data_IF_282752731104
#
_entry.id   IF_282752731104
#
_cell.length_a   1.000
_cell.length_b   1.000
_cell.length_c   1.000
_cell.angle_alpha   90.00
_cell.angle_beta   90.00
_cell.angle_gamma   90.00
#
_symmetry.space_group_name_H-M   'P 1'
#
loop_
_entity.id
_entity.type
_entity.pdbx_description
1 polymer ?
#
# COMPACT_ATOMS: atom_id res chain seq x y z
N UNK A 1 3.18 -11.33 -15.47
CA UNK A 1 1.90 -11.53 -15.78
C UNK A 1 1.66 -9.80 -15.90
N UNK A 2 0.60 -9.20 -16.84
CA UNK A 2 0.72 -7.87 -16.24
C UNK A 2 -0.30 -7.17 -15.54
N UNK A 3 -1.29 -8.77 -14.80
CA UNK A 3 -2.33 -8.68 -13.79
C UNK A 3 -2.03 -8.77 -12.32
N UNK A 4 -0.83 -9.84 -12.19
CA UNK A 4 -0.13 -9.69 -11.04
C UNK A 4 0.39 -7.58 -10.99
N UNK A 5 1.25 -7.45 -11.86
CA UNK A 5 2.11 -6.28 -11.28
C UNK A 5 1.14 -5.06 -11.38
N UNK A 6 -0.91 -4.94 -11.50
CA UNK A 6 -1.69 -4.00 -11.13
C UNK A 6 -1.87 -4.16 -9.86
N UNK A 7 -2.59 -5.46 -9.36
CA UNK A 7 -3.07 -5.49 -8.00
C UNK A 7 -1.96 -5.93 -7.19
N UNK A 8 -0.94 -6.55 -7.02
CA UNK A 8 0.29 -6.52 -5.79
C UNK A 8 0.61 -5.17 -5.60
N UNK A 9 1.24 -4.14 -7.00
CA UNK A 9 1.58 -2.67 -6.92
C UNK A 9 0.10 -2.24 -5.94
N UNK A 10 -0.83 -1.94 -6.58
CA UNK A 10 -1.87 -1.01 -5.62
C UNK A 10 -1.36 -2.18 -3.94
N UNK A 11 -1.71 -3.23 -4.09
CA UNK A 11 -1.35 -3.84 -2.66
C UNK A 11 -0.38 -3.17 -1.82
N UNK A 12 1.00 -3.45 -2.53
CA UNK A 12 2.29 -2.82 -1.78
C UNK A 12 2.23 -1.21 -1.53
N UNK A 13 1.49 -0.71 -2.48
CA UNK A 13 1.64 1.04 -1.93
C UNK A 13 0.71 1.19 -0.82
N UNK A 14 -0.73 0.52 -0.35
CA UNK A 14 -1.25 0.21 0.38
C UNK A 14 -0.71 0.18 1.72
N UNK A 15 0.11 -1.32 1.74
CA UNK A 15 0.83 -1.98 3.11
C UNK A 15 1.34 -0.75 3.45
N UNK A 16 2.23 -0.57 2.49
CA UNK A 16 3.23 0.80 2.71
C UNK A 16 3.27 1.74 3.77
N UNK A 17 1.76 2.36 3.21
CA UNK A 17 0.93 3.24 4.10
C UNK A 17 0.33 3.14 5.17
N UNK A 18 0.36 1.67 5.36
CA UNK A 18 -0.41 1.16 7.10
C UNK A 18 0.98 1.51 7.49
N UNK A 19 1.85 0.53 7.03
CA UNK A 19 3.55 0.35 7.95
C UNK A 19 3.54 1.90 8.44
N UNK A 20 3.69 2.57 6.96
CA UNK A 20 4.27 3.85 7.47
C UNK A 20 3.73 4.65 8.81
N UNK A 21 2.14 4.65 8.51
CA UNK A 21 1.27 5.45 9.53
C UNK A 21 1.80 4.62 10.63
N UNK A 22 1.76 3.16 10.62
CA UNK A 22 2.00 2.72 12.14
C UNK A 22 3.29 3.13 12.97
N UNK A 23 4.33 3.37 12.17
CA UNK A 23 5.47 3.68 12.29
C UNK A 23 5.53 5.25 13.41
N UNK A 24 4.63 6.13 12.64
CA UNK A 24 4.67 7.41 13.24
C UNK A 24 3.96 7.69 13.97
N UNK A 25 2.56 6.79 14.12
CA UNK A 25 2.23 6.70 15.53
C UNK A 25 2.73 5.90 16.67
N UNK A 26 3.67 5.00 16.36
CA UNK A 26 4.34 4.48 17.55
C UNK A 26 5.36 6.12 17.84
N UNK A 27 5.67 6.26 16.91
CA UNK A 27 7.06 7.79 17.40
C UNK A 27 6.07 8.75 18.69
N UNK A 28 4.74 9.33 18.10
CA UNK A 28 3.77 9.99 18.77
C UNK A 28 3.49 9.45 20.00
N UNK A 29 4.28 7.95 20.57
CA UNK A 29 3.31 7.08 21.99
C UNK A 29 5.07 7.00 22.68
N UNK A 30 6.03 7.09 21.92
CA UNK A 30 7.17 7.26 22.51
C UNK A 30 8.02 5.69 22.38
N UNK A 31 7.50 4.99 21.95
CA UNK A 31 7.90 3.43 21.72
C UNK A 31 9.54 3.74 21.23
N UNK A 32 10.38 2.48 21.49
CA UNK A 32 12.10 2.69 21.34
C UNK A 32 12.07 2.19 20.07
N UNK A 33 11.08 1.22 19.10
CA UNK A 33 11.44 0.93 18.03
C UNK A 33 10.48 0.67 17.28
N UNK A 34 9.35 1.71 16.81
CA UNK A 34 8.05 1.64 16.50
C UNK A 34 8.15 0.86 15.03
N UNK A 35 9.34 0.86 14.14
CA UNK A 35 9.69 0.27 12.75
C UNK A 35 9.74 -1.55 13.16
N UNK A 36 10.13 -2.01 14.13
CA UNK A 36 10.16 -3.69 14.85
C UNK A 36 8.93 -4.08 14.41
N UNK A 37 8.17 -4.44 13.39
CA UNK A 37 6.98 -5.03 13.43
C UNK A 37 7.02 -6.86 13.57
N UNK A 38 5.94 -7.27 14.03
CA UNK A 38 6.66 -9.10 14.17
C UNK A 38 5.63 -9.84 12.84
N UNK A 39 5.28 -10.85 12.60
CA UNK A 39 5.08 -11.37 11.72
C UNK A 39 3.50 -11.02 11.66
N UNK A 40 2.56 -11.50 13.25
CA UNK A 40 1.57 -10.87 13.31
C UNK A 40 1.22 -9.93 12.58
N UNK A 41 1.73 -8.97 13.25
CA UNK A 41 1.14 -6.98 12.95
C UNK A 41 1.53 -7.08 11.00
N UNK A 42 2.48 -7.82 10.44
CA UNK A 42 2.43 -7.80 9.31
C UNK A 42 1.20 -8.61 8.63
N UNK A 43 0.91 -9.83 9.42
CA UNK A 43 -0.51 -10.22 8.90
C UNK A 43 -1.53 -9.15 9.11
N UNK A 44 -1.65 -8.68 10.25
CA UNK A 44 -2.80 -7.79 10.01
C UNK A 44 -3.13 -6.29 9.10
N UNK A 45 -1.62 -6.09 9.13
CA UNK A 45 -1.17 -5.26 7.77
C UNK A 45 -1.74 -5.90 6.45
N UNK A 46 -1.60 -6.83 6.05
CA UNK A 46 -1.72 -7.41 4.73
C UNK A 46 -3.45 -7.72 4.90
N UNK A 47 -3.91 -8.14 5.96
CA UNK A 47 -5.63 -8.20 6.29
C UNK A 47 -6.09 -6.61 5.64
N UNK A 48 -5.67 -6.11 6.47
CA UNK A 48 -6.58 -4.49 6.16
C UNK A 48 -6.44 -3.92 5.09
N UNK A 49 -4.99 -4.06 4.39
CA UNK A 49 -5.08 -3.75 3.00
C UNK A 49 -5.72 -4.31 1.75
N UNK A 50 -6.25 -5.71 2.16
CA UNK A 50 -6.59 -6.17 1.57
C UNK A 50 -7.83 -6.40 1.30
N UNK A 51 -8.79 -5.97 3.09
CA UNK A 51 -9.96 -5.79 2.90
C UNK A 51 -10.35 -4.53 3.20
N UNK A 52 -10.04 -3.67 3.45
CA UNK A 52 -10.23 -1.78 3.19
C UNK A 52 -9.84 -1.11 2.20
N UNK A 53 -8.83 -1.45 1.71
CA UNK A 53 -7.89 -0.31 0.92
C UNK A 53 -7.41 -0.73 -0.83
N UNK A 54 -7.56 -2.48 -0.90
CA UNK A 54 -7.79 -2.83 -2.67
C UNK A 54 -9.35 -3.27 -2.61
N UNK A 55 -9.78 -2.37 -3.37
CA UNK A 55 -11.37 -1.87 -3.88
C UNK A 55 -11.92 -2.99 -5.09
N UNK A 56 -12.62 -3.66 -4.95
CA UNK A 56 -13.29 -4.86 -6.60
C UNK A 56 -12.75 -3.62 -7.41
N UNK A 57 -13.21 -2.39 -7.81
CA UNK A 57 -12.90 -1.61 -8.50
C UNK A 57 -11.46 -1.57 -9.36
N UNK A 58 -10.49 -1.64 -8.40
CA UNK A 58 -8.69 -1.92 -8.76
C UNK A 58 -8.78 -3.52 -9.45
N UNK A 59 -9.53 -4.57 -9.31
CA UNK A 59 -9.29 -5.53 -9.15
C UNK A 59 -9.88 -5.62 -10.67
N UNK A 60 -11.49 -5.18 -11.00
CA UNK A 60 -11.68 -4.58 -12.71
C UNK A 60 -11.21 -3.84 -13.22
N UNK A 61 -10.76 -2.68 -12.67
CA UNK A 61 -9.56 -2.01 -13.68
C UNK A 61 -8.60 -3.14 -14.42
N UNK A 62 -7.80 -3.98 -13.17
CA UNK A 62 -6.52 -4.50 -13.34
C UNK A 62 -7.17 -6.00 -14.71
N UNK A 63 -8.06 -6.22 -14.64
CA UNK A 63 -8.53 -7.58 -15.09
C UNK A 63 -9.00 -6.89 -16.87
N UNK A 64 -9.66 -5.43 -16.92
CA UNK A 64 -9.88 -5.25 -18.32
C UNK A 64 -8.93 -4.09 -18.75
N UNK A 65 -7.62 -3.56 -17.95
CA UNK A 65 -6.46 -4.22 -18.74
C UNK A 65 -5.21 -5.03 -19.45
N UNK A 66 -5.49 -6.06 -18.13
CA UNK A 66 -5.19 -7.68 -18.91
C UNK A 66 -5.88 -8.31 -20.30
N UNK A 67 -7.11 -7.00 -20.20
CA UNK A 67 -7.94 -8.07 -21.28
C UNK A 67 -8.48 -9.32 -21.13
N UNK A 68 -8.97 -9.58 -19.45
CA UNK A 68 -9.51 -11.15 -19.31
C UNK A 68 -10.94 -10.74 -19.64
N UNK A 69 -11.45 -9.67 -19.24
CA UNK A 69 -12.79 -9.04 -19.15
C UNK A 69 -13.03 -8.22 -20.22
N UNK A 70 -14.68 -8.24 -21.05
CA UNK A 70 -14.67 -7.50 -22.23
C UNK A 70 -14.80 -6.06 -21.51
N UNK A 71 -14.97 -5.07 -22.65
CA UNK A 71 -15.11 -3.54 -22.00
C UNK A 71 -16.60 -3.03 -21.78
N UNK A 72 -17.06 -3.94 -22.08
CA UNK A 72 -18.52 -3.41 -21.58
C UNK A 72 -19.28 -3.36 -20.31
N UNK A 73 -18.94 -2.52 -19.49
CA UNK A 73 -19.96 -1.85 -17.99
C UNK A 73 -19.65 -1.00 -16.95
N UNK A 74 -17.89 -0.72 -17.33
CA UNK A 74 -17.66 0.26 -16.02
C UNK A 74 -16.97 1.66 -16.91
N UNK A 75 -17.55 2.51 -15.97
CA UNK A 75 -16.22 3.79 -16.53
C UNK A 75 -14.64 3.64 -15.64
N UNK A 76 -13.93 3.04 -16.43
CA UNK A 76 -11.91 3.42 -15.63
C UNK A 76 -12.19 4.60 -14.69
N UNK A 77 -11.89 3.98 -13.48
CA UNK A 77 -11.58 5.41 -12.10
C UNK A 77 -9.81 5.40 -12.61
N UNK A 78 -9.24 6.39 -12.69
CA UNK A 78 -7.56 5.64 -12.79
C UNK A 78 -7.33 6.35 -11.27
N UNK A 79 -7.22 4.94 -10.74
CA UNK A 79 -6.78 4.87 -9.12
C UNK A 79 -5.41 5.18 -8.95
N UNK A 80 -5.18 6.55 -8.92
CA UNK A 80 -3.90 6.72 -8.59
C UNK A 80 -3.83 6.41 -6.97
N UNK A 81 -3.82 5.47 -6.20
CA UNK A 81 -3.78 5.58 -4.91
C UNK A 81 -2.80 6.56 -4.52
N UNK A 82 -3.20 6.94 -3.46
CA UNK A 82 -2.56 8.59 -2.71
C UNK A 82 -1.00 8.52 -2.72
N UNK A 83 -0.08 8.42 -3.90
CA UNK A 83 1.28 8.36 -4.18
C UNK A 83 1.25 9.23 -3.18
N UNK A 84 0.94 10.64 -3.58
CA UNK A 84 1.33 11.82 -2.80
C UNK A 84 1.72 11.77 -1.49
N UNK A 85 0.76 11.35 -0.37
CA UNK A 85 0.04 10.97 0.65
C UNK A 85 1.74 9.78 1.38
N UNK A 86 1.66 9.07 0.04
CA UNK A 86 2.81 8.27 0.60
C UNK A 86 4.02 8.48 0.49
N UNK A 87 4.27 9.45 -0.71
CA UNK A 87 6.22 9.92 -0.79
C UNK A 87 6.21 10.70 0.80
N UNK A 88 5.08 11.83 0.83
CA UNK A 88 4.95 12.57 2.46
C UNK A 88 5.28 11.81 3.51
N UNK A 89 4.67 10.59 3.50
CA UNK A 89 5.10 9.68 4.46
C UNK A 89 6.38 9.36 4.37
N UNK A 90 6.88 8.83 3.42
CA UNK A 90 8.12 8.39 3.46
C UNK A 90 9.46 9.27 3.43
N UNK A 91 9.48 10.71 3.12
CA UNK A 91 10.27 11.89 3.77
C UNK A 91 10.36 12.11 5.27
N UNK A 92 8.52 11.97 5.70
CA UNK A 92 8.93 12.07 7.13
C UNK A 92 9.66 11.42 7.99
N UNK A 93 9.08 9.91 7.90
CA UNK A 93 10.21 8.80 8.03
C UNK A 93 11.41 8.95 7.60
N UNK A 94 11.88 9.19 6.64
CA UNK A 94 13.60 9.47 6.35
C UNK A 94 14.18 10.70 7.17
N UNK A 95 13.43 11.57 7.47
CA UNK A 95 13.74 12.59 8.25
C UNK A 95 14.34 12.26 9.51
N UNK A 96 13.64 11.27 10.08
CA UNK A 96 13.13 10.17 11.21
C UNK A 96 14.71 9.25 11.38
N UNK A 97 15.49 9.64 10.15
CA UNK A 97 16.41 8.66 10.66
C UNK A 97 16.38 7.37 10.27
N UNK A 98 15.49 6.75 9.69
CA UNK A 98 15.21 5.42 9.46
C UNK A 98 16.12 4.43 8.75
N UNK A 99 16.27 3.64 9.04
CA UNK A 99 17.32 2.89 8.63
C UNK A 99 16.90 1.63 7.56
N UNK A 100 15.42 1.25 7.54
CA UNK A 100 15.11 0.13 6.69
C UNK A 100 13.56 0.69 6.49
N UNK A 101 14.17 1.85 4.77
CA UNK A 101 13.28 1.51 3.66
C UNK A 101 12.84 0.44 3.28
N UNK A 102 11.53 0.34 3.46
CA UNK A 102 11.08 -1.04 2.22
C UNK A 102 11.60 -0.71 0.67
N UNK A 103 13.15 -1.04 0.46
CA UNK A 103 13.10 -0.86 -0.64
C UNK A 103 12.60 -1.05 -1.53
N UNK A 104 12.55 -0.70 -3.19
CA UNK A 104 11.81 -0.98 -4.19
C UNK A 104 12.93 -0.82 -5.27
N UNK A 105 13.02 -1.40 -5.92
CA UNK A 105 12.69 -1.57 -7.61
C UNK A 105 11.73 -2.37 -7.62
#
# INVERSE_FOLDING_TARGET
MQCDAGIIRAFNIYYRRRFYSSILEGYEKGEINPEKINVLDAIHFMTATWNIDVEPTTIANCFQHCKIRSEEDMPLKQEIGDVEGIHKLKEVISDLHYRNSMDVE
#
